data_IF_170463034015
#
_entry.id   IF_170463034015
#
_cell.length_a   1.000
_cell.length_b   1.000
_cell.length_c   1.000
_cell.angle_alpha   90.00
_cell.angle_beta   90.00
_cell.angle_gamma   90.00
#
_symmetry.space_group_name_H-M   'P 1'
#
loop_
_entity.id
_entity.type
_entity.pdbx_description
1 polymer ?
#
# COMPACT_ATOMS: atom_id res chain seq x y z
N UNK A 1 -4.73 -14.00 -1.51
CA UNK A 1 -3.10 -13.17 -2.36
C UNK A 1 -1.92 -13.44 -1.73
N UNK A 2 -0.89 -14.32 -2.61
CA UNK A 2 0.37 -14.22 -1.68
C UNK A 2 1.10 -12.90 -1.97
N UNK A 3 0.63 -11.92 -1.46
CA UNK A 3 0.75 -10.22 -2.09
C UNK A 3 1.44 -10.33 -2.88
N UNK A 4 2.15 -8.82 -3.63
CA UNK A 4 2.13 -8.29 -4.78
C UNK A 4 3.19 -9.24 -5.68
N UNK A 5 4.52 -9.59 -5.17
CA UNK A 5 5.53 -9.81 -6.31
C UNK A 5 5.15 -11.33 -6.77
N UNK A 6 5.39 -11.26 -8.46
CA UNK A 6 4.77 -12.44 -9.14
C UNK A 6 5.11 -14.15 -8.67
N UNK A 7 4.55 -14.81 -8.39
CA UNK A 7 4.29 -16.09 -8.16
C UNK A 7 3.09 -16.74 -8.38
N UNK A 8 3.46 -17.92 -9.51
CA UNK A 8 2.75 -18.86 -10.28
C UNK A 8 2.14 -19.66 -9.07
N UNK A 9 1.96 -20.32 -8.20
CA UNK A 9 1.47 -20.80 -7.31
C UNK A 9 2.45 -20.57 -5.83
N UNK A 10 1.20 -20.60 -5.10
CA UNK A 10 -0.20 -19.81 -4.98
C UNK A 10 0.30 -18.15 -5.78
N UNK A 11 -1.05 -18.08 -6.85
CA UNK A 11 -0.98 -16.90 -7.31
C UNK A 11 -1.00 -15.46 -6.59
N UNK A 12 -0.30 -14.50 -6.88
CA UNK A 12 0.13 -13.14 -6.61
C UNK A 12 -0.60 -12.04 -7.13
N UNK A 13 -0.47 -11.10 -6.65
CA UNK A 13 -1.81 -9.88 -7.24
C UNK A 13 -1.10 -9.72 -8.89
N UNK A 14 0.26 -9.73 -8.93
CA UNK A 14 1.19 -9.07 -10.03
C UNK A 14 0.93 -10.30 -11.31
N UNK A 15 0.61 -12.10 -10.91
CA UNK A 15 0.67 -12.66 -11.88
C UNK A 15 -0.73 -13.00 -12.54
N UNK A 16 -1.79 -12.45 -11.78
CA UNK A 16 -3.09 -12.41 -11.83
C UNK A 16 -3.42 -11.36 -12.75
N UNK A 17 -2.87 -10.13 -12.54
CA UNK A 17 -2.71 -9.05 -13.78
C UNK A 17 -1.99 -9.15 -14.86
N UNK A 18 -0.89 -10.06 -15.30
CA UNK A 18 0.13 -10.25 -16.04
C UNK A 18 -0.94 -11.35 -16.51
N UNK A 19 -1.53 -12.43 -16.08
CA UNK A 19 -2.24 -12.96 -17.01
C UNK A 19 -3.86 -12.23 -17.63
N UNK A 20 -4.05 -11.53 -17.07
CA UNK A 20 -5.23 -10.78 -17.85
C UNK A 20 -4.41 -9.69 -19.11
N UNK A 21 -3.56 -9.43 -18.60
CA UNK A 21 -3.00 -8.19 -19.91
C UNK A 21 -2.33 -9.47 -21.22
N UNK A 22 -1.95 -10.46 -20.65
CA UNK A 22 -1.17 -11.55 -22.04
C UNK A 22 -2.71 -12.02 -22.43
N UNK A 23 -3.78 -12.22 -22.17
CA UNK A 23 -4.62 -11.86 -22.71
C UNK A 23 -5.76 -11.07 -23.52
N UNK A 24 -5.69 -9.74 -23.33
CA UNK A 24 -5.56 -8.50 -24.26
C UNK A 24 -4.91 -7.75 -24.74
N UNK A 25 -3.48 -8.17 -25.02
CA UNK A 25 -2.58 -7.86 -25.91
C UNK A 25 -2.02 -9.28 -26.35
N UNK A 26 -2.03 -10.37 -25.95
CA UNK A 26 -1.42 -11.25 -27.02
C UNK A 26 0.39 -11.18 -27.14
N UNK A 27 0.28 -10.41 -26.06
CA UNK A 27 2.02 -10.75 -26.02
C UNK A 27 2.66 -11.71 -24.76
N UNK A 28 3.87 -12.16 -24.45
CA UNK A 28 4.18 -12.80 -23.46
C UNK A 28 4.39 -11.80 -22.14
N UNK A 29 4.56 -12.89 -21.13
CA UNK A 29 4.39 -11.84 -19.99
C UNK A 29 5.70 -10.97 -19.89
N UNK A 30 6.64 -11.36 -20.81
CA UNK A 30 8.38 -11.02 -20.42
C UNK A 30 8.30 -9.80 -20.70
N UNK A 31 7.14 -9.34 -22.15
CA UNK A 31 7.71 -8.56 -22.94
C UNK A 31 6.39 -7.25 -22.30
N UNK A 32 5.46 -7.52 -21.69
CA UNK A 32 4.60 -6.24 -20.53
C UNK A 32 5.69 -5.85 -19.80
N UNK A 33 7.00 -6.37 -19.16
CA UNK A 33 7.91 -5.75 -18.00
C UNK A 33 6.68 -4.94 -17.28
N UNK A 34 5.93 -5.48 -16.33
CA UNK A 34 4.35 -4.90 -15.67
C UNK A 34 5.62 -4.97 -14.06
N UNK A 35 5.73 -3.55 -13.83
CA UNK A 35 6.33 -3.18 -12.42
C UNK A 35 5.16 -2.49 -11.62
N UNK A 36 5.25 -2.85 -10.27
CA UNK A 36 4.85 -2.15 -9.55
C UNK A 36 5.19 -1.15 -8.74
N UNK A 37 4.67 -0.27 -7.74
CA UNK A 37 5.23 0.90 -7.23
C UNK A 37 6.16 0.23 -6.08
N UNK A 38 5.24 -0.17 -5.48
CA UNK A 38 6.10 -1.24 -4.20
C UNK A 38 5.42 -2.59 -4.12
N UNK A 39 6.37 -3.31 -3.45
CA UNK A 39 5.83 -5.07 -3.14
C UNK A 39 4.83 -4.64 -1.63
N UNK A 40 3.89 -5.54 -1.67
CA UNK A 40 3.16 -5.66 -0.78
C UNK A 40 3.25 -7.12 -0.03
N UNK A 41 3.17 -7.47 1.45
CA UNK A 41 3.12 -8.72 1.51
C UNK A 41 2.10 -9.81 1.77
N UNK A 42 2.07 -10.79 1.85
CA UNK A 42 0.89 -11.61 1.57
C UNK A 42 -0.16 -11.00 2.62
N UNK A 43 -1.52 -10.70 2.23
CA UNK A 43 -2.31 -9.95 3.08
C UNK A 43 -2.63 -9.18 3.47
N UNK A 44 -1.62 -8.33 3.41
CA UNK A 44 -1.74 -6.82 2.81
C UNK A 44 -2.53 -6.27 1.96
N UNK A 45 -3.43 -5.67 2.02
CA UNK A 45 -3.98 -4.55 1.10
C UNK A 45 -3.44 -3.45 0.16
N UNK A 46 -3.52 -2.98 -0.93
CA UNK A 46 -3.36 -1.80 -1.06
C UNK A 46 -4.87 -1.08 -2.18
N UNK A 47 -4.75 0.06 -1.86
CA UNK A 47 -6.11 1.30 -2.22
C UNK A 47 -5.31 1.93 -3.55
N UNK A 48 -4.22 2.55 -3.04
CA UNK A 48 -3.41 3.01 -4.40
C UNK A 48 -2.11 2.74 -4.44
N UNK A 49 -2.00 1.56 -4.99
CA UNK A 49 -0.74 0.67 -6.33
C UNK A 49 -0.90 1.22 -7.25
N UNK A 50 0.10 1.83 -7.53
CA UNK A 50 0.56 1.99 -9.21
C UNK A 50 1.58 0.92 -9.79
N UNK A 51 1.36 0.85 -11.25
CA UNK A 51 2.22 -0.32 -12.06
C UNK A 51 2.22 0.07 -13.14
N UNK A 52 3.32 0.37 -13.68
CA UNK A 52 3.45 0.34 -15.50
C UNK A 52 3.59 -1.01 -15.86
N UNK A 53 3.25 -1.06 -17.49
CA UNK A 53 3.46 -1.94 -18.49
C UNK A 53 4.01 -1.39 -19.54
N UNK A 54 4.63 -2.02 -20.62
CA UNK A 54 4.90 -1.99 -21.77
C UNK A 54 4.18 -2.22 -23.08
N UNK A 55 3.89 -1.65 -24.04
CA UNK A 55 3.27 -2.68 -24.98
C UNK A 55 3.50 -2.06 -26.54
N UNK A 56 3.94 -2.32 -27.76
CA UNK A 56 4.17 -1.82 -28.66
C UNK A 56 3.10 -1.33 -29.38
N UNK A 57 1.53 -1.47 -29.26
CA UNK A 57 0.72 -1.53 -29.62
C UNK A 57 0.04 0.51 -28.93
N UNK A 58 -0.54 1.07 -30.41
CA UNK A 58 -1.17 2.46 -30.41
C UNK A 58 -2.91 1.93 -30.07
N UNK A 59 -2.78 2.56 -28.99
CA UNK A 59 -4.99 2.36 -28.42
C UNK A 59 -4.91 3.93 -28.78
N UNK A 60 -6.28 4.28 -29.65
CA UNK A 60 -7.32 5.08 -30.30
C UNK A 60 -7.73 5.44 -28.30
N UNK A 61 -8.07 4.41 -28.01
CA UNK A 61 -8.75 4.76 -26.71
C UNK A 61 -8.27 3.52 -25.70
N UNK A 62 -8.17 3.93 -24.25
CA UNK A 62 -7.97 3.39 -23.10
C UNK A 62 -9.06 2.27 -22.57
N UNK A 63 -10.08 2.56 -22.86
CA UNK A 63 -11.87 2.38 -22.28
C UNK A 63 -12.16 0.79 -22.24
N UNK A 64 -11.26 0.16 -23.57
CA UNK A 64 -11.35 -0.92 -23.94
C UNK A 64 -10.90 -2.00 -23.05
N UNK A 65 -9.58 -1.55 -23.04
CA UNK A 65 -8.14 -2.51 -22.36
C UNK A 65 -8.81 -2.19 -21.02
N UNK A 66 -9.41 -1.13 -20.08
CA UNK A 66 -9.60 -1.14 -19.18
C UNK A 66 -10.75 -1.83 -18.66
N UNK A 67 -12.04 -1.64 -19.36
CA UNK A 67 -12.71 -2.77 -19.32
C UNK A 67 -12.55 -4.11 -19.38
N UNK A 68 -11.96 -4.64 -20.33
CA UNK A 68 -11.35 -5.62 -20.28
C UNK A 68 -10.43 -6.44 -19.45
N UNK A 69 -9.34 -5.81 -18.65
CA UNK A 69 -8.79 -5.92 -17.45
C UNK A 69 -10.01 -6.36 -16.73
N UNK A 70 -11.06 -5.02 -16.11
CA UNK A 70 -11.54 -5.20 -14.84
C UNK A 70 -12.46 -6.83 -15.19
N UNK A 71 -12.71 -7.15 -16.23
CA UNK A 71 -13.77 -8.12 -17.02
C UNK A 71 -12.90 -9.53 -16.64
N UNK A 72 -11.37 -9.32 -16.56
CA UNK A 72 -10.87 -10.84 -16.51
C UNK A 72 -10.57 -11.00 -14.57
N UNK A 73 -10.49 -9.75 -14.51
CA UNK A 73 -9.78 -9.40 -12.83
C UNK A 73 -10.84 -10.18 -11.96
N UNK A 74 -10.54 -11.23 -10.98
CA UNK A 74 -11.56 -11.74 -9.81
C UNK A 74 -11.55 -10.36 -8.63
N UNK A 75 -13.10 -10.82 -8.10
CA UNK A 75 -13.44 -9.08 -7.19
C UNK A 75 -13.02 -8.62 -6.72
N UNK A 76 -11.75 -9.44 -5.95
CA UNK A 76 -10.62 -8.38 -5.03
C UNK A 76 -9.47 -7.97 -6.17
N UNK A 77 -9.45 -8.15 -6.96
CA UNK A 77 -8.47 -7.01 -7.79
C UNK A 77 -9.24 -6.03 -8.45
N UNK A 78 -9.19 -4.96 -9.03
CA UNK A 78 -9.66 -3.80 -9.69
C UNK A 78 -8.74 -2.49 -10.12
N UNK A 79 -8.62 -2.81 -11.34
CA UNK A 79 -8.02 -1.59 -11.76
C UNK A 79 -9.28 -0.30 -11.95
N UNK A 80 -8.55 0.74 -11.16
CA UNK A 80 -9.23 1.88 -11.57
C UNK A 80 -9.07 3.44 -11.88
N UNK A 81 -8.09 2.91 -13.01
CA UNK A 81 -7.58 4.06 -14.10
C UNK A 81 -6.81 3.57 -14.69
N UNK A 82 -6.64 3.72 -15.68
CA UNK A 82 -5.41 3.27 -16.96
C UNK A 82 -5.27 4.46 -17.77
N UNK A 83 -3.77 4.94 -17.63
CA UNK A 83 -3.14 6.29 -18.32
C UNK A 83 -1.89 5.54 -19.16
N UNK A 84 -1.73 6.59 -20.42
CA UNK A 84 -0.80 6.46 -21.19
C UNK A 84 0.29 7.09 -19.59
N UNK A 85 1.82 6.98 -20.02
CA UNK A 85 2.77 7.50 -19.47
C UNK A 85 4.00 7.85 -19.58
N UNK A 86 4.95 8.60 -19.56
CA UNK A 86 5.75 9.38 -20.78
C UNK A 86 7.04 7.81 -20.38
N UNK A 87 7.72 7.88 -21.83
CA UNK A 87 8.96 6.56 -21.67
C UNK A 87 9.62 6.41 -20.16
N UNK A 88 10.27 7.52 -19.98
CA UNK A 88 10.82 7.65 -18.83
C UNK A 88 9.91 7.40 -17.30
N UNK A 89 8.89 7.18 -17.72
CA UNK A 89 7.83 7.22 -16.40
C UNK A 89 8.52 5.26 -15.70
N UNK A 90 8.68 5.58 -14.92
CA UNK A 90 8.79 4.05 -13.53
C UNK A 90 8.42 3.94 -12.29
N UNK A 91 7.26 3.50 -12.21
CA UNK A 91 6.38 3.47 -11.18
C UNK A 91 7.14 3.23 -10.00
N UNK A 92 8.49 2.57 -10.21
CA UNK A 92 8.88 2.15 -8.77
C UNK A 92 9.78 3.21 -8.22
N UNK A 93 10.32 3.73 -9.77
CA UNK A 93 11.57 4.68 -9.06
C UNK A 93 11.55 6.00 -9.68
N UNK A 94 10.57 6.37 -10.03
CA UNK A 94 9.80 7.94 -9.86
C UNK A 94 8.87 8.13 -8.95
N UNK A 95 8.50 7.17 -8.33
CA UNK A 95 8.41 7.47 -7.02
C UNK A 95 8.97 8.30 -5.88
N UNK A 96 8.28 9.07 -5.37
CA UNK A 96 9.06 9.86 -4.21
C UNK A 96 8.43 9.92 -3.18
N UNK A 97 7.44 9.25 -3.03
CA UNK A 97 7.01 8.83 -1.51
C UNK A 97 5.42 7.69 -1.29
N UNK A 98 5.45 6.93 -0.36
CA UNK A 98 4.40 6.37 -0.49
C UNK A 98 3.45 6.64 1.54
N UNK A 99 2.36 6.40 1.30
CA UNK A 99 1.19 6.45 1.96
C UNK A 99 0.84 5.03 2.50
N UNK A 100 0.81 4.66 3.55
CA UNK A 100 0.63 3.24 4.12
C UNK A 100 -0.40 3.46 5.38
N UNK A 101 -1.65 2.98 6.02
CA UNK A 101 -2.54 3.09 6.48
C UNK A 101 -2.81 1.49 7.48
N UNK A 102 -2.51 1.76 8.60
CA UNK A 102 -2.75 0.66 9.44
C UNK A 102 -4.02 0.81 10.26
N UNK A 103 -5.25 -0.15 10.34
CA UNK A 103 -6.05 0.30 10.82
C UNK A 103 -6.75 -0.45 12.10
N UNK A 104 -6.68 -0.05 13.11
CA UNK A 104 -7.16 -0.66 14.52
C UNK A 104 -8.41 -0.43 14.55
N UNK A 105 -9.20 -1.61 15.19
CA UNK A 105 -10.59 -1.71 15.22
C UNK A 105 -9.92 -1.56 17.03
N UNK A 106 -11.16 -0.64 17.87
CA UNK A 106 -10.40 -0.96 19.19
C UNK A 106 -11.82 -0.54 19.68
N UNK A 107 -13.22 -0.99 19.35
CA UNK A 107 -14.41 -1.75 19.81
C UNK A 107 -14.07 -3.06 20.97
N UNK A 108 -15.23 -2.81 21.99
CA UNK A 108 -14.95 -4.18 22.79
C UNK A 108 -15.24 -5.44 22.32
N UNK A 109 -16.00 -5.70 21.31
CA UNK A 109 -16.55 -6.73 20.18
C UNK A 109 -16.02 -6.21 18.31
N UNK A 110 -15.44 -7.11 18.36
CA UNK A 110 -15.49 -6.77 16.67
C UNK A 110 -16.28 -6.62 15.95
N UNK A 111 -16.70 -5.26 14.61
CA UNK A 111 -17.58 -5.52 13.66
C UNK A 111 -17.24 -6.66 12.91
N UNK A 112 -17.91 -7.78 12.20
CA UNK A 112 -17.56 -8.79 11.48
C UNK A 112 -17.25 -8.11 10.02
N UNK A 113 -17.89 -7.00 9.85
CA UNK A 113 -17.35 -6.47 8.14
C UNK A 113 -16.19 -5.52 8.25
N UNK A 114 -15.57 -5.46 9.33
CA UNK A 114 -14.10 -5.27 9.62
C UNK A 114 -13.00 -5.99 9.72
N UNK A 115 -13.28 -7.22 9.73
CA UNK A 115 -12.35 -8.03 10.45
C UNK A 115 -11.27 -8.43 9.25
N UNK A 116 -11.45 -8.17 8.30
CA UNK A 116 -10.50 -8.30 7.05
C UNK A 116 -9.64 -7.01 7.05
N UNK A 117 -9.90 -5.84 7.19
CA UNK A 117 -9.24 -4.72 6.82
C UNK A 117 -8.62 -4.06 7.99
N UNK A 118 -9.07 -4.45 9.18
CA UNK A 118 -8.99 -3.88 10.55
C UNK A 118 -7.99 -4.70 11.42
N UNK A 119 -6.93 -4.48 12.27
CA UNK A 119 -6.84 -5.57 13.66
C UNK A 119 -7.56 -5.23 14.42
N UNK A 120 -8.13 -6.34 15.52
CA UNK A 120 -9.11 -6.02 16.79
C UNK A 120 -8.27 -5.75 17.79
N UNK A 121 -7.85 -4.61 17.86
CA UNK A 121 -7.57 -4.72 19.87
C UNK A 121 -8.70 -4.63 20.97
N UNK A 122 -8.32 -5.81 21.55
CA UNK A 122 -9.19 -5.72 22.57
C UNK A 122 -8.95 -5.08 23.77
N UNK A 123 -7.75 -4.70 24.23
CA UNK A 123 -7.40 -3.51 24.94
C UNK A 123 -7.75 -1.87 24.19
N UNK A 124 -8.15 -1.11 25.11
CA UNK A 124 -8.22 0.28 24.76
C UNK A 124 -6.88 0.91 24.80
N UNK A 125 -6.97 1.54 23.87
CA UNK A 125 -5.41 2.39 23.23
C UNK A 125 -6.10 3.55 24.04
N UNK A 126 -4.85 4.12 24.70
CA UNK A 126 -4.57 5.46 24.49
C UNK A 126 -3.97 6.10 22.73
N UNK A 127 -4.82 6.74 21.86
CA UNK A 127 -4.61 7.55 20.79
C UNK A 127 -3.33 8.53 21.29
N UNK A 128 -3.48 9.41 21.77
CA UNK A 128 -2.48 10.56 22.39
C UNK A 128 -0.93 10.24 22.77
N UNK A 129 -1.09 9.10 23.25
CA UNK A 129 0.32 8.55 23.85
C UNK A 129 1.07 8.23 22.51
N UNK A 130 0.15 7.27 21.62
CA UNK A 130 0.55 7.06 20.20
C UNK A 130 0.73 7.65 19.27
N UNK A 131 0.62 8.58 19.45
CA UNK A 131 0.23 10.24 18.43
C UNK A 131 1.83 10.70 19.01
N UNK A 132 2.59 10.96 20.15
CA UNK A 132 3.36 11.12 20.98
C UNK A 132 4.62 10.76 20.65
N UNK A 133 4.10 8.99 20.66
CA UNK A 133 5.21 7.99 19.70
C UNK A 133 5.69 8.31 18.59
N UNK A 134 4.57 8.25 17.89
CA UNK A 134 4.51 8.29 16.06
C UNK A 134 5.05 9.81 15.67
N UNK A 135 5.48 10.75 16.36
CA UNK A 135 6.33 11.77 16.25
C UNK A 135 7.56 11.86 16.31
N UNK A 136 8.44 10.56 16.85
CA UNK A 136 9.43 10.48 17.29
C UNK A 136 10.03 9.71 15.87
N UNK A 137 9.14 8.94 15.19
CA UNK A 137 9.74 8.58 13.75
C UNK A 137 9.68 9.36 12.44
N UNK A 138 9.36 11.25 12.45
CA UNK A 138 9.30 11.69 11.78
C UNK A 138 10.38 12.37 11.52
N UNK A 139 10.82 12.46 9.94
CA UNK A 139 12.42 12.64 10.08
C UNK A 139 13.48 11.86 9.26
N UNK A 140 14.55 12.09 9.12
CA UNK A 140 15.54 10.96 8.63
C UNK A 140 16.16 9.99 9.85
N UNK A 141 16.04 8.92 9.31
CA UNK A 141 16.58 7.72 10.69
C UNK A 141 16.91 6.61 10.02
N UNK A 142 18.15 6.02 10.68
CA UNK A 142 18.04 4.67 10.60
C UNK A 142 16.83 3.45 10.66
N UNK A 143 16.43 2.99 9.97
CA UNK A 143 15.49 1.49 10.33
C UNK A 143 15.51 0.72 11.02
N UNK A 144 17.00 0.61 10.91
CA UNK A 144 17.25 -0.88 10.82
C UNK A 144 16.78 -2.15 12.19
N UNK A 145 16.46 -1.24 13.47
CA UNK A 145 15.89 -2.21 14.38
C UNK A 145 14.24 -2.31 13.56
N UNK A 146 13.69 -1.45 12.80
CA UNK A 146 11.89 -1.86 12.58
C UNK A 146 12.17 -2.76 11.47
N UNK A 147 13.04 -2.84 11.11
CA UNK A 147 13.48 -4.10 9.56
C UNK A 147 13.16 -5.72 9.98
N UNK A 148 12.89 -6.46 8.80
CA UNK A 148 13.06 -7.48 9.38
C UNK A 148 14.53 -7.92 7.74
N UNK A 149 15.23 -8.66 8.50
CA UNK A 149 16.24 -9.51 7.60
C UNK A 149 15.48 -9.87 6.58
N UNK A 150 15.92 -10.01 5.01
CA UNK A 150 15.24 -11.32 4.15
C UNK A 150 16.73 -11.93 3.55
N UNK A 151 17.18 -12.77 3.49
CA UNK A 151 18.43 -13.49 2.81
C UNK A 151 18.62 -13.32 1.36
N UNK A 152 17.79 -12.57 0.63
CA UNK A 152 18.01 -12.34 -0.70
C UNK A 152 17.09 -10.42 -1.10
N UNK A 153 17.48 -9.64 -0.02
CA UNK A 153 17.49 -8.50 -0.80
C UNK A 153 18.62 -7.95 -0.53
N UNK A 154 19.17 -7.29 -1.52
CA UNK A 154 20.43 -6.76 -1.47
C UNK A 154 20.40 -5.49 -0.46
N UNK A 155 22.10 -5.30 -0.09
CA UNK A 155 22.15 -4.25 0.72
C UNK A 155 21.38 -2.48 0.73
N UNK A 156 19.99 -2.75 1.05
CA UNK A 156 19.21 -1.69 1.08
C UNK A 156 19.31 -0.90 2.13
N UNK A 157 19.67 0.68 1.61
CA UNK A 157 19.61 1.67 2.05
C UNK A 157 18.67 2.13 3.62
N UNK A 158 19.20 1.27 4.85
CA UNK A 158 18.35 1.48 5.86
C UNK A 158 17.59 2.77 6.28
N UNK A 159 18.18 3.99 5.92
CA UNK A 159 18.02 5.11 6.10
C UNK A 159 16.41 5.29 5.33
N UNK A 160 15.60 6.07 5.83
CA UNK A 160 14.18 6.65 5.27
C UNK A 160 13.89 7.80 6.09
N UNK A 161 13.16 8.54 5.28
CA UNK A 161 12.61 9.82 5.69
C UNK A 161 11.17 9.53 6.03
N UNK A 162 10.32 9.82 7.21
CA UNK A 162 8.67 9.91 7.70
C UNK A 162 8.83 11.19 7.53
N UNK A 163 7.37 11.60 6.43
CA UNK A 163 7.38 12.91 6.08
C UNK A 163 5.67 13.53 7.24
N UNK A 164 5.43 11.98 7.21
CA UNK A 164 4.32 12.51 8.49
C UNK A 164 3.61 10.66 9.00
N UNK A 165 3.02 10.93 10.38
CA UNK A 165 2.67 10.11 10.70
C UNK A 165 1.84 10.70 11.67
N UNK A 166 0.63 10.24 11.37
CA UNK A 166 -0.75 10.50 12.34
C UNK A 166 -1.56 9.31 12.95
N UNK A 167 -2.14 9.39 13.76
CA UNK A 167 -3.36 8.56 14.67
C UNK A 167 -4.51 8.95 14.33
N UNK A 168 -5.11 8.34 13.86
CA UNK A 168 -6.64 9.09 13.63
C UNK A 168 -7.46 8.40 14.44
N UNK A 169 -8.59 8.99 15.23
CA UNK A 169 -9.99 8.18 15.87
C UNK A 169 -11.07 8.22 14.98
N UNK A 170 -12.01 7.22 14.53
CA UNK A 170 -12.73 6.98 13.76
C UNK A 170 -13.96 6.22 14.30
N UNK A 171 -14.53 6.78 15.47
CA UNK A 171 -15.46 6.42 16.46
C UNK A 171 -14.27 4.77 17.09
N UNK A 172 -14.69 3.47 16.51
CA UNK A 172 -14.01 2.76 16.85
C UNK A 172 -13.00 2.09 16.20
N UNK A 173 -12.40 2.58 15.03
CA UNK A 173 -11.57 2.88 14.50
C UNK A 173 -10.19 3.93 14.98
N UNK A 174 -9.10 3.29 15.17
CA UNK A 174 -7.83 4.13 14.58
C UNK A 174 -7.11 3.54 13.36
N UNK A 175 -6.34 5.08 13.15
CA UNK A 175 -6.10 4.97 11.87
C UNK A 175 -4.76 5.04 11.76
N UNK A 176 -3.82 4.56 12.21
CA UNK A 176 -2.19 4.68 11.81
C UNK A 176 -2.15 4.95 10.37
N UNK A 177 -1.72 6.18 9.84
CA UNK A 177 -1.42 6.97 8.68
C UNK A 177 -0.02 7.23 8.62
N UNK A 178 0.71 6.42 8.08
CA UNK A 178 2.42 6.93 7.88
C UNK A 178 2.37 7.18 6.39
N UNK A 179 3.33 8.37 6.09
CA UNK A 179 4.02 8.88 4.94
C UNK A 179 5.82 8.95 5.34
N UNK A 180 6.00 8.34 3.84
CA UNK A 180 7.84 8.21 4.00
C UNK A 180 8.46 8.04 2.51
N UNK A 181 9.54 8.41 2.04
CA UNK A 181 10.43 8.24 1.02
C UNK A 181 10.31 6.99 0.61
N UNK A 182 10.19 5.72 1.64
CA UNK A 182 9.62 4.46 0.99
C UNK A 182 10.20 3.80 2.46
N UNK A 183 10.12 2.23 2.38
CA UNK A 183 9.66 1.40 3.67
C UNK A 183 10.56 0.20 3.48
N UNK A 184 11.35 0.10 4.57
CA UNK A 184 11.88 -1.74 4.42
C UNK A 184 10.67 -2.46 4.68
N UNK A 185 11.52 -3.70 4.77
CA UNK A 185 10.63 -4.94 5.23
C UNK A 185 9.76 -5.03 6.25
N UNK A 186 8.61 -5.22 6.41
CA UNK A 186 8.00 -5.05 7.47
C UNK A 186 7.58 -3.60 8.21
N UNK A 187 8.62 -2.95 7.64
CA UNK A 187 9.17 -1.66 9.01
C UNK A 187 7.71 -0.66 9.34
N UNK A 188 6.78 -0.72 8.85
CA UNK A 188 5.11 0.04 8.84
C UNK A 188 4.71 -0.74 10.06
N UNK A 189 4.54 -1.95 9.81
CA UNK A 189 4.08 -3.02 10.83
C UNK A 189 5.00 -2.84 12.25
N UNK A 190 6.14 -2.76 12.22
CA UNK A 190 6.77 -3.23 13.42
C UNK A 190 6.81 -1.65 14.30
N UNK A 191 6.21 -0.59 13.33
CA UNK A 191 6.61 0.39 14.04
C UNK A 191 4.51 0.66 14.59
N UNK A 192 3.93 -0.01 13.82
CA UNK A 192 2.69 -0.38 14.35
C UNK A 192 2.69 -1.50 16.04
N UNK A 193 2.97 -2.07 15.76
CA UNK A 193 3.84 -3.43 16.61
C UNK A 193 4.00 -2.53 18.18
N UNK A 194 5.30 -1.60 17.93
CA UNK A 194 5.35 -1.02 19.35
C UNK A 194 4.46 -0.07 19.29
N UNK A 195 3.55 0.90 18.95
CA UNK A 195 2.99 1.98 19.10
C UNK A 195 1.88 0.93 19.88
N UNK A 196 1.05 -0.01 19.23
CA UNK A 196 0.29 -0.79 20.65
C UNK A 196 0.71 -1.15 21.97
N UNK A 197 1.90 -1.11 21.80
CA UNK A 197 2.34 -1.40 22.91
C UNK A 197 2.16 -0.11 24.27
N UNK A 198 2.40 0.87 23.41
CA UNK A 198 2.69 2.09 23.54
C UNK A 198 1.41 2.64 24.19
N UNK A 199 0.14 2.46 23.22
CA UNK A 199 -0.89 2.56 23.47
C UNK A 199 -2.21 2.09 24.15
N UNK A 200 -1.41 0.83 24.67
CA UNK A 200 -1.42 -0.14 26.07
C UNK A 200 -0.99 0.34 27.13
N UNK A 201 -0.20 1.58 27.53
CA UNK A 201 0.65 1.81 28.29
C UNK A 201 1.24 1.26 29.05
N UNK A 202 1.54 0.05 28.29
CA UNK A 202 2.83 -1.11 28.71
C UNK A 202 3.74 -0.27 28.71
N UNK A 203 4.81 0.26 27.75
CA UNK A 203 5.65 0.80 27.53
C UNK A 203 6.09 2.21 27.65
N UNK A 204 6.39 3.21 27.35
CA UNK A 204 6.35 5.17 27.30
C UNK A 204 6.95 5.29 26.35
N UNK A 205 6.36 6.04 25.12
CA UNK A 205 6.33 6.98 24.15
C UNK A 205 8.54 6.82 24.10
N UNK A 206 9.13 7.35 25.01
CA UNK A 206 10.63 7.59 24.45
C UNK A 206 11.31 6.43 24.10
N UNK A 207 10.74 5.58 24.30
CA UNK A 207 11.30 3.94 23.96
C UNK A 207 11.61 4.08 22.33
N UNK A 208 11.10 4.91 21.52
CA UNK A 208 11.00 4.93 20.02
C UNK A 208 12.40 5.50 19.60
N UNK A 209 13.09 6.38 19.79
CA UNK A 209 14.05 6.81 19.66
C UNK A 209 15.09 6.30 20.35
N UNK A 210 15.06 5.47 21.49
CA UNK A 210 16.10 4.64 21.67
C UNK A 210 16.39 3.04 21.26
N UNK A 211 14.84 2.81 20.28
CA UNK A 211 15.43 1.82 19.55
C UNK A 211 15.58 2.25 18.07
N UNK A 212 15.71 3.15 17.49
CA UNK A 212 15.95 3.54 16.24
C UNK A 212 17.41 3.68 16.60
N UNK A 213 18.25 4.67 17.71
CA UNK A 213 19.42 4.91 17.98
C UNK A 213 20.25 3.51 18.01
N UNK A 214 19.39 2.68 18.64
CA UNK A 214 20.66 0.87 18.63
C UNK A 214 20.47 -0.33 17.54
N UNK A 215 19.56 0.42 15.97
CA UNK A 215 20.00 -0.28 14.49
C UNK A 215 19.74 -1.63 15.06
N UNK A 216 19.30 -1.86 16.12
CA UNK A 216 19.31 -3.89 16.56
C UNK A 216 17.87 -4.16 16.69
N UNK A 217 17.33 -4.89 15.72
CA UNK A 217 15.96 -5.53 15.97
C UNK A 217 15.41 -6.27 16.85
N UNK A 218 17.44 -6.59 17.83
CA UNK A 218 16.45 -7.20 18.99
C UNK A 218 15.99 -6.28 20.29
N UNK A 219 16.29 -5.01 19.62
CA UNK A 219 15.55 -4.29 20.88
C UNK A 219 14.09 -4.14 20.94
N UNK A 220 13.81 -4.18 19.64
CA UNK A 220 12.52 -3.83 18.88
C UNK A 220 11.40 -5.05 19.77
N UNK A 221 12.31 -6.14 19.82
CA UNK A 221 11.82 -7.28 19.60
C UNK A 221 11.51 -7.85 21.69
N UNK A 222 12.41 -7.31 21.90
CA UNK A 222 12.24 -7.10 23.26
C UNK A 222 10.67 -6.54 24.06
N UNK A 223 9.81 -5.64 23.17
CA UNK A 223 8.87 -5.01 23.86
C UNK A 223 7.25 -5.10 22.47
N UNK A 224 8.10 -5.48 20.84
CA UNK A 224 6.32 -5.48 19.94
C UNK A 224 6.53 -6.84 19.14
N UNK A 225 5.98 -7.30 19.58
CA UNK A 225 5.07 -8.74 19.01
C UNK A 225 4.46 -8.28 17.39
N UNK A 226 5.37 -9.62 16.46
CA UNK A 226 4.47 -8.69 14.95
C UNK A 226 3.01 -9.05 15.17
N UNK A 227 2.61 -7.72 14.29
CA UNK A 227 0.54 -7.31 13.69
C UNK A 227 0.53 -8.43 12.65
N UNK A 228 -0.69 -8.46 12.20
CA UNK A 228 -1.06 -9.39 11.30
C UNK A 228 -0.82 -8.17 10.15
N UNK A 229 -1.07 -8.74 8.76
CA UNK A 229 -0.63 -8.23 7.32
C UNK A 229 -2.54 -7.47 7.29
N UNK A 230 -3.66 -7.98 7.66
CA UNK A 230 -4.60 -7.36 6.87
C UNK A 230 -4.99 -6.26 7.45
N UNK A 231 -4.36 -5.94 8.49
CA UNK A 231 -4.89 -3.87 8.83
C UNK A 231 -4.12 -3.15 8.32
N UNK A 232 -3.40 -3.37 6.96
CA UNK A 232 -2.05 -2.19 6.50
C UNK A 232 -2.82 -2.72 4.70
N UNK A 233 -2.50 -1.22 4.57
CA UNK A 233 -3.19 -1.01 3.54
C UNK A 233 -2.02 0.13 2.81
N UNK A 234 -1.41 -0.16 1.59
CA UNK A 234 -0.88 0.56 0.64
C UNK A 234 -1.80 1.77 -0.15
N UNK A 235 -1.89 3.02 0.75
CA UNK A 235 -2.85 4.07 0.20
C UNK A 235 -2.72 5.24 -0.80
N UNK A 236 -1.66 5.46 -1.09
CA UNK A 236 -1.17 5.92 -1.85
C UNK A 236 0.46 6.05 -2.98
N UNK A 237 0.66 5.87 -3.24
CA UNK A 237 2.29 6.22 -4.27
C UNK A 237 2.29 7.62 -4.78
N UNK A 238 3.54 8.47 -4.26
CA UNK A 238 3.60 10.09 -4.52
C UNK A 238 4.54 10.16 -5.96
N UNK A 239 4.39 10.80 -6.89
CA UNK A 239 5.14 11.33 -7.81
C UNK A 239 5.58 12.70 -7.96
N UNK A 240 6.17 13.34 -8.66
CA UNK A 240 5.96 14.72 -8.95
C UNK A 240 4.95 14.66 -9.97
N UNK A 241 4.57 16.06 -10.17
CA UNK A 241 3.37 16.82 -11.10
C UNK A 241 3.88 16.36 -12.77
N UNK A 242 5.84 16.40 -13.04
CA UNK A 242 6.00 16.22 -14.38
C UNK A 242 5.81 14.75 -14.54
N UNK A 243 6.26 13.55 -13.91
CA UNK A 243 5.81 12.66 -14.30
C UNK A 243 4.44 11.73 -14.56
N UNK A 244 3.33 12.96 -14.20
CA UNK A 244 1.90 12.27 -14.67
C UNK A 244 1.70 13.28 -15.68
N UNK A 245 1.95 13.90 -15.89
CA UNK A 245 1.50 15.02 -17.66
C UNK A 245 1.43 13.81 -18.53
N UNK A 246 0.68 13.82 -19.35
CA UNK A 246 0.22 13.03 -20.45
C UNK A 246 0.99 13.48 -21.67
N UNK A 247 1.79 12.71 -22.31
CA UNK A 247 2.46 12.64 -23.35
C UNK A 247 1.22 13.21 -24.70
N UNK A 248 1.84 14.34 -25.53
CA UNK A 248 1.54 14.79 -26.75
C UNK A 248 0.65 13.66 -27.53
N UNK A 249 -0.64 14.27 -27.85
CA UNK A 249 -1.42 13.19 -28.65
C UNK A 249 -1.73 11.61 -28.37
N UNK A 250 -1.56 10.95 -26.99
CA UNK A 250 -1.81 10.04 -26.17
C UNK A 250 -3.50 9.94 -26.12
N UNK A 251 -3.78 8.83 -25.91
CA UNK A 251 -5.42 8.27 -25.77
C UNK A 251 -5.36 9.09 -24.34
N UNK A 252 -6.69 9.83 -23.81
CA UNK A 252 -7.23 10.11 -22.81
C UNK A 252 -7.41 9.13 -21.75
N UNK A 253 -6.99 9.33 -20.63
CA UNK A 253 -7.01 9.02 -19.25
C UNK A 253 -8.43 7.96 -19.07
N UNK A 254 -8.60 6.57 -18.59
CA UNK A 254 -9.83 6.12 -18.68
C UNK A 254 -9.94 5.50 -16.80
N UNK A 255 -11.06 6.35 -16.49
CA UNK A 255 -11.55 5.57 -15.22
C UNK A 255 -13.01 4.74 -15.23
N UNK A 256 -12.90 4.16 -16.58
CA UNK A 256 -13.72 3.32 -16.94
C UNK A 256 -15.07 3.94 -16.87
N UNK A 257 -16.36 3.33 -17.67
CA UNK A 257 -17.33 3.55 -18.49
C UNK A 257 -18.00 4.00 -17.60
N UNK A 258 -18.10 5.19 -17.83
CA UNK A 258 -19.16 6.33 -17.32
C UNK A 258 -20.56 5.65 -18.12
N UNK A 259 -21.82 5.31 -17.57
CA UNK A 259 -23.12 4.87 -17.69
C UNK A 259 -23.73 6.26 -17.65
N UNK A 260 -23.56 6.92 -18.34
CA UNK A 260 -25.23 8.08 -18.42
C UNK A 260 -26.24 7.97 -18.46
N UNK A 261 -26.97 7.53 -17.28
CA UNK A 261 -28.13 7.22 -16.77
C UNK A 261 -29.34 8.76 -17.84
N UNK A 262 -29.42 8.21 -19.03
CA UNK A 262 -29.96 9.42 -19.83
C UNK A 262 -31.64 9.34 -19.33
N UNK A 263 -31.98 7.87 -19.24
CA UNK A 263 -33.25 8.00 -18.31
C UNK A 263 -33.55 7.90 -17.44
N UNK A 264 -33.68 8.15 -16.12
CA UNK A 264 -34.34 8.02 -14.68
C UNK A 264 -35.89 7.55 -15.13
N UNK A 265 -36.17 6.57 -15.60
CA UNK A 265 -37.54 6.35 -15.18
C UNK A 265 -37.89 5.65 -13.66
N UNK A 266 -38.09 6.44 -12.95
CA UNK A 266 -38.34 6.44 -11.33
C UNK A 266 -39.71 5.69 -11.61
N UNK A 267 -40.14 4.62 -11.14
CA UNK A 267 -41.15 4.07 -10.74
C UNK A 267 -41.28 4.77 -9.06
N UNK A 268 -42.63 5.42 -9.56
CA UNK A 268 -43.33 5.90 -8.44
C UNK A 268 -44.16 4.50 -7.85
N UNK A 269 -43.22 4.84 -6.59
CA UNK A 269 -44.28 3.85 -5.46
C UNK A 269 -44.02 4.74 -4.38
#
# INVERSE_FOLDING_TARGET
MSGWQYQASPPTVQCVIERALTKITNLDRKDLNLVGAGRTDAGVHAWGQVAHFITPFNYDTLDKVHAALNGLLPSDIRVREVSPAAPEFHARFSAKGKIYRYSIYNGTIMDPFQRHLAYHSVYRLNAGVMEEAANYFIGKHDFSAFANSIRNDGVRDPIKTISRFVVNEMGPVLQLEVEGSGFLYRQVRNMVALLLQIGREAVPPDIVPKILESRDRKELAKYALSVPPHGLCLVGVKYKEEHMQLPFGCPEVSFGRQHCISKCKLPFY
#
